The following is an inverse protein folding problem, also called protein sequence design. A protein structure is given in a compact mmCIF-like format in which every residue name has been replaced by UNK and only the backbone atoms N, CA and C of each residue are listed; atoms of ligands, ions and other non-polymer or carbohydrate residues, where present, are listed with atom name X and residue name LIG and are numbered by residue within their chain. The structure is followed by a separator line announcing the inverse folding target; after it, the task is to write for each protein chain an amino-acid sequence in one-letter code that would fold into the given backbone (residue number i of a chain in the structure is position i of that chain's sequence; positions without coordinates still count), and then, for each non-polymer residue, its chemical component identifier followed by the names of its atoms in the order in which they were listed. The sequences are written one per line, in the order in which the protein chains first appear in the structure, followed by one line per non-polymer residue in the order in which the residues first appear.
data_IF_292951244771
#
_entry.id   IF_292951244771
#
_cell.length_a   1.000
_cell.length_b   1.000
_cell.length_c   1.000
_cell.angle_alpha   90.00
_cell.angle_beta   90.00
_cell.angle_gamma   90.00
#
_symmetry.space_group_name_H-M   'P 1'
#
loop_
_entity.id
_entity.type
_entity.pdbx_description
1 polymer ?
#
# COMPACT_ATOMS: atom_id res chain seq x y z
N UNK A 1 -9.42 -1.63 3.00
CA UNK A 1 -7.87 -1.07 2.54
C UNK A 1 -7.22 -0.46 3.08
N UNK A 2 -5.65 -0.28 3.48
CA UNK A 2 -5.16 0.32 4.45
C UNK A 2 -3.57 0.31 3.89
N UNK A 3 -2.89 1.64 3.89
CA UNK A 3 -1.89 1.78 3.16
C UNK A 3 -0.70 2.40 4.28
N UNK A 4 -0.07 1.96 4.55
CA UNK A 4 1.67 2.56 4.97
C UNK A 4 2.45 3.15 3.96
N UNK A 5 2.17 4.35 4.52
CA UNK A 5 3.46 5.09 3.47
C UNK A 5 4.69 5.55 3.74
N UNK A 6 5.68 5.17 3.05
CA UNK A 6 6.96 5.35 3.46
C UNK A 6 7.66 6.45 2.49
N UNK A 7 7.97 7.73 2.32
CA UNK A 7 8.94 8.76 1.62
C UNK A 7 10.22 8.70 2.13
N UNK A 8 10.84 8.63 0.60
CA UNK A 8 12.42 8.59 0.32
C UNK A 8 12.83 9.51 -0.49
N UNK A 9 13.34 11.08 -0.24
CA UNK A 9 13.59 11.98 -1.26
C UNK A 9 11.83 12.05 -2.25
N UNK A 10 11.91 11.99 -3.28
CA UNK A 10 11.09 12.41 -4.03
C UNK A 10 10.25 10.77 -4.16
N UNK A 11 10.46 9.96 -3.88
CA UNK A 11 9.76 8.63 -4.20
C UNK A 11 8.91 8.58 -3.33
N UNK A 12 7.48 8.04 -3.24
CA UNK A 12 7.17 7.68 -2.02
C UNK A 12 6.59 6.01 -2.63
N UNK A 13 6.76 5.24 -1.64
CA UNK A 13 6.36 4.13 -1.42
C UNK A 13 4.80 3.56 -0.54
N UNK A 14 3.89 2.82 -0.76
CA UNK A 14 2.85 2.56 -0.05
C UNK A 14 2.85 1.28 0.23
N UNK A 15 3.02 0.75 1.33
CA UNK A 15 2.61 -1.18 1.55
C UNK A 15 1.36 -1.01 1.77
N UNK A 16 0.63 -2.39 1.22
CA UNK A 16 -0.50 -2.38 1.69
C UNK A 16 0.03 -3.02 2.91
N UNK A 17 -0.91 -3.29 3.90
CA UNK A 17 -1.00 -3.98 5.64
C UNK A 17 -2.15 -4.59 5.71
N UNK A 18 -3.42 -4.57 5.41
CA UNK A 18 -4.08 -4.87 5.89
C UNK A 18 -4.34 -6.71 4.65
N UNK A 19 -3.18 -6.92 4.09
CA UNK A 19 -3.51 -7.96 3.57
C UNK A 19 -2.49 -9.53 3.74
N UNK A 20 -2.79 -10.59 3.61
CA UNK A 20 -1.89 -11.77 3.74
C UNK A 20 -0.75 -11.42 2.87
N UNK A 21 -0.33 -11.10 2.13
CA UNK A 21 0.76 -10.37 1.56
C UNK A 21 1.37 -9.37 1.46
N UNK A 22 2.56 -9.08 1.78
CA UNK A 22 2.92 -7.63 1.29
C UNK A 22 2.92 -7.08 0.00
N UNK A 23 1.93 -6.07 -0.12
CA UNK A 23 2.11 -5.38 -1.31
C UNK A 23 2.78 -3.86 -1.84
N UNK A 24 3.75 -4.00 -2.16
CA UNK A 24 4.64 -2.49 -2.01
C UNK A 24 4.33 -1.90 -3.05
N UNK A 25 4.34 -0.45 -3.40
CA UNK A 25 3.48 0.26 -4.46
C UNK A 25 4.19 1.35 -4.60
N UNK A 26 5.36 2.00 -5.52
CA UNK A 26 6.04 3.67 -5.55
C UNK A 26 5.35 3.50 -6.33
N UNK A 27 4.84 4.95 -6.50
CA UNK A 27 4.69 5.96 -7.75
C UNK A 27 5.24 7.03 -7.80
N UNK A 28 5.72 7.72 -9.15
CA UNK A 28 6.45 8.90 -8.97
C UNK A 28 6.00 9.88 -8.61
N UNK A 29 6.34 11.32 -8.37
CA UNK A 29 6.02 12.15 -8.09
C UNK A 29 4.95 12.58 -9.59
N UNK A 30 3.93 13.54 -9.21
CA UNK A 30 3.17 13.38 -10.38
C UNK A 30 1.58 12.72 -10.89
N UNK A 31 1.89 11.45 -10.33
CA UNK A 31 1.32 10.60 -11.19
C UNK A 31 -0.89 10.45 -10.61
N UNK A 32 -0.46 11.07 -9.69
CA UNK A 32 -2.13 11.79 -9.62
C UNK A 32 -2.54 10.70 -8.54
N UNK A 33 -4.13 10.69 -8.53
CA UNK A 33 -4.83 9.87 -7.23
C UNK A 33 -5.00 8.40 -8.05
N UNK A 34 -5.56 8.22 -9.71
CA UNK A 34 -5.89 7.53 -10.02
C UNK A 34 -5.21 5.93 -10.00
N UNK A 35 -4.13 6.29 -9.92
CA UNK A 35 -3.28 4.86 -10.14
C UNK A 35 -3.15 3.98 -8.70
N UNK A 36 -2.92 4.88 -7.64
CA UNK A 36 -3.57 4.21 -5.73
C UNK A 36 -5.06 3.85 -6.32
N UNK A 37 -5.71 4.47 -6.55
CA UNK A 37 -7.50 4.10 -6.54
C UNK A 37 -7.55 2.82 -7.40
N UNK A 38 -7.11 2.15 -8.73
CA UNK A 38 -7.39 1.40 -9.50
C UNK A 38 -6.47 -0.06 -8.40
N UNK A 39 -5.39 0.29 -8.00
CA UNK A 39 -4.85 -0.70 -7.48
C UNK A 39 -5.28 -1.24 -6.10
N UNK A 40 -5.95 -0.42 -5.25
CA UNK A 40 -6.44 -0.73 -4.54
C UNK A 40 -7.71 -1.23 -4.81
N UNK A 41 -8.37 -1.14 -5.22
CA UNK A 41 -9.84 -1.90 -5.69
C UNK A 41 -9.33 -3.34 -6.30
N UNK A 42 -8.27 -3.63 -6.82
CA UNK A 42 -8.44 -4.62 -7.53
C UNK A 42 -7.43 -5.98 -6.45
N UNK A 43 -6.71 -5.12 -5.45
CA UNK A 43 -6.12 -5.73 -4.35
C UNK A 43 -7.61 -6.10 -3.05
N UNK A 44 -8.32 -4.98 -3.07
CA UNK A 44 -9.41 -5.62 -2.55
C UNK A 44 -9.95 -6.48 -2.59
N UNK A 45 -10.34 -6.84 -4.46
CA UNK A 45 -11.09 -8.29 -4.98
C UNK A 45 -10.30 -9.00 -4.83
N UNK A 46 -9.05 -8.96 -5.20
CA UNK A 46 -8.17 -10.15 -5.67
C UNK A 46 -7.56 -11.37 -3.62
N UNK A 47 -7.25 -9.98 -2.67
CA UNK A 47 -6.84 -10.75 -1.75
C UNK A 47 -7.98 -10.42 -0.17
N UNK A 48 -7.73 -11.30 0.21
CA UNK A 48 -8.54 -11.34 1.58
C UNK A 48 -8.10 -9.94 2.30
N UNK A 49 -8.99 -9.35 3.21
CA UNK A 49 -8.28 -8.34 4.19
C UNK A 49 -8.34 -9.38 5.37
N UNK A 50 -7.03 -8.71 6.27
CA UNK A 50 -6.62 -9.45 7.40
C UNK A 50 -6.42 -8.52 8.31
N UNK A 51 -6.87 -9.17 10.01
CA UNK A 51 -6.13 -7.65 10.76
C UNK A 51 -4.90 -7.42 10.72
N UNK A 52 -4.04 -6.13 10.83
CA UNK A 52 -2.99 -5.67 10.77
C UNK A 52 -2.26 -6.55 12.15
N UNK A 53 -1.10 -6.65 11.64
CA UNK A 53 -0.03 -7.68 12.42
C UNK A 53 1.26 -6.55 12.36
N UNK A 54 1.59 -5.39 13.44
CA UNK A 54 2.58 -4.81 13.42
C UNK A 54 3.39 -5.62 13.97
N UNK A 55 5.03 -5.89 13.41
CA UNK A 55 6.22 -6.27 14.09
C UNK A 55 5.98 -5.25 15.77
N UNK A 56 6.69 -6.02 16.65
CA UNK A 56 6.88 -5.35 17.82
C UNK A 56 7.97 -3.88 17.52
N UNK A 57 7.55 -3.09 18.16
CA UNK A 57 8.73 -1.68 17.54
C UNK A 57 9.82 -1.75 18.75
N UNK A 58 11.23 -2.07 18.00
CA UNK A 58 12.30 -2.49 18.76
C UNK A 58 12.72 -1.29 19.53
#
# INVERSE_FOLDING_TARGET
MQWFRVGVEDRTTWYAVDRPVYVALTLPPGSGPTPIQQLSDLIAATLAAVPINPAPVG
#
